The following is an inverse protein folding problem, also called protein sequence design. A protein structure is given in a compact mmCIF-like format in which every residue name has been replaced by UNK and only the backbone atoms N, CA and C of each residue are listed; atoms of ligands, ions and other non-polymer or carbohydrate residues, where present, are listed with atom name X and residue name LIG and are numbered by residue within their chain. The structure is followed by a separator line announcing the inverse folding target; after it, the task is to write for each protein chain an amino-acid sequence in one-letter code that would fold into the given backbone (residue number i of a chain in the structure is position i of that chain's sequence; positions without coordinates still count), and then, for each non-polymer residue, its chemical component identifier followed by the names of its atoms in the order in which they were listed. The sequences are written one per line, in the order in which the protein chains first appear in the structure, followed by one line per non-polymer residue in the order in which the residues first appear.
data_IF_881769992740
#
_entry.id   IF_881769992740
#
_cell.length_a   1.000
_cell.length_b   1.000
_cell.length_c   1.000
_cell.angle_alpha   90.00
_cell.angle_beta   90.00
_cell.angle_gamma   90.00
#
_symmetry.space_group_name_H-M   'P 1'
#
loop_
_entity.id
_entity.type
_entity.pdbx_description
1 polymer ?
#
# COMPACT_ATOMS: atom_id res chain seq x y z
N UNK A 1 -1.29 4.04 -16.96
CA UNK A 1 -1.66 4.62 -15.00
C UNK A 1 -1.94 5.69 -15.46
N UNK A 2 -2.49 6.14 -14.35
CA UNK A 2 -2.74 7.74 -14.04
C UNK A 2 -1.74 8.37 -13.19
N UNK A 3 -1.17 9.42 -13.20
CA UNK A 3 0.27 9.59 -12.72
C UNK A 3 -0.18 10.12 -11.05
N UNK A 4 -0.03 9.54 -10.00
CA UNK A 4 -0.43 10.56 -8.40
C UNK A 4 0.97 11.51 -8.36
N UNK A 5 0.63 12.57 -9.00
CA UNK A 5 1.39 13.67 -8.64
C UNK A 5 1.47 14.76 -7.02
N UNK A 6 0.39 14.14 -6.03
CA UNK A 6 0.63 14.35 -5.17
C UNK A 6 -0.13 13.53 -3.94
N UNK A 7 0.22 12.93 -2.37
CA UNK A 7 -0.36 12.48 -1.29
C UNK A 7 -1.76 12.78 -1.12
N UNK A 8 -2.25 13.79 -1.75
CA UNK A 8 -4.14 14.28 -2.07
C UNK A 8 -4.59 13.32 -2.81
N UNK A 9 -4.05 13.50 -4.62
CA UNK A 9 -4.08 12.60 -5.13
C UNK A 9 -4.35 11.38 -5.09
N UNK A 10 -3.48 10.60 -4.49
CA UNK A 10 -3.20 9.32 -3.99
C UNK A 10 -4.39 9.12 -2.81
N UNK A 11 -4.59 9.31 -1.70
CA UNK A 11 -5.75 9.66 -0.72
C UNK A 11 -6.92 9.88 -1.55
N UNK A 12 -7.33 10.12 -2.61
CA UNK A 12 -9.07 10.37 -3.39
C UNK A 12 -8.83 9.42 -4.23
N UNK A 13 -7.98 8.68 -4.83
CA UNK A 13 -8.00 7.69 -5.84
C UNK A 13 -8.21 6.30 -4.79
N UNK A 14 -7.51 6.45 -3.20
CA UNK A 14 -8.10 5.23 -2.29
C UNK A 14 -9.10 5.71 -1.74
N UNK A 15 -10.01 6.50 -2.10
CA UNK A 15 -11.29 7.10 -1.43
C UNK A 15 -12.07 5.92 -2.29
N UNK A 16 -11.99 6.24 -3.31
CA UNK A 16 -12.57 6.01 -4.60
C UNK A 16 -12.74 4.48 -4.78
N UNK A 17 -11.20 3.38 -4.50
CA UNK A 17 -11.64 2.55 -4.38
C UNK A 17 -12.25 1.67 -3.25
N UNK A 18 -12.30 2.34 -2.21
CA UNK A 18 -13.05 2.18 -0.86
C UNK A 18 -14.89 2.29 -1.27
N UNK A 19 -14.83 3.20 -1.68
CA UNK A 19 -16.27 3.07 -1.95
C UNK A 19 -17.04 2.31 -3.21
N UNK A 20 -15.91 1.75 -4.40
CA UNK A 20 -16.34 0.84 -5.21
C UNK A 20 -16.22 -0.62 -4.83
N UNK A 21 -15.54 -0.91 -3.83
CA UNK A 21 -15.59 -1.96 -2.91
C UNK A 21 -16.99 -1.89 -1.66
N UNK A 22 -17.66 -1.19 -1.36
CA UNK A 22 -18.00 -0.92 -0.57
C UNK A 22 -17.32 -1.07 1.16
N UNK A 23 -16.50 -0.75 1.61
CA UNK A 23 -14.98 -0.79 2.74
C UNK A 23 -15.58 0.50 3.33
N UNK A 24 -15.11 0.30 4.60
CA UNK A 24 -15.04 1.18 5.28
C UNK A 24 -13.39 2.02 5.50
N UNK A 25 -13.50 2.99 5.48
CA UNK A 25 -12.37 3.93 5.25
C UNK A 25 -11.91 4.89 6.08
N UNK A 26 -10.66 5.25 6.94
CA UNK A 26 -10.18 5.79 7.60
C UNK A 26 -8.48 6.28 7.22
N UNK A 27 -8.79 7.43 7.23
CA UNK A 27 -7.48 8.23 6.49
C UNK A 27 -6.57 9.36 7.88
N UNK A 28 -5.67 9.07 8.26
CA UNK A 28 -5.23 10.09 9.03
C UNK A 28 -4.08 10.94 8.55
N UNK A 29 -3.73 11.83 8.40
CA UNK A 29 -2.90 12.59 7.70
C UNK A 29 -1.77 13.19 8.84
N UNK A 30 -0.65 13.05 8.83
CA UNK A 30 0.11 13.79 9.49
C UNK A 30 0.72 15.10 8.88
N UNK A 31 0.26 16.02 9.10
CA UNK A 31 0.84 17.56 8.63
C UNK A 31 1.73 17.98 9.95
N UNK A 32 3.35 18.06 9.07
CA UNK A 32 4.37 18.81 9.75
C UNK A 32 4.36 18.16 11.50
N UNK A 33 4.59 16.74 11.28
CA UNK A 33 5.35 16.45 12.30
C UNK A 33 6.43 15.47 12.56
N UNK A 34 7.24 16.28 12.35
CA UNK A 34 8.79 15.65 12.85
C UNK A 34 8.72 14.53 13.72
N UNK A 35 8.79 13.18 13.10
CA UNK A 35 9.24 11.96 13.89
C UNK A 35 9.60 10.66 12.94
N UNK A 36 10.09 11.08 11.35
CA UNK A 36 10.79 9.89 10.63
C UNK A 36 12.38 10.48 10.85
N UNK A 37 12.49 10.09 12.37
CA UNK A 37 14.66 10.59 12.19
C UNK A 37 15.15 9.63 11.24
N UNK A 38 14.89 9.85 9.88
CA UNK A 38 16.15 9.42 8.79
C UNK A 38 16.80 10.36 8.76
N UNK A 39 17.66 11.38 9.85
CA UNK A 39 19.10 12.00 9.53
C UNK A 39 19.51 11.98 8.54
N UNK A 40 19.74 12.71 7.14
CA UNK A 40 20.62 12.75 6.11
C UNK A 40 20.92 14.25 6.11
N UNK A 41 21.26 14.48 6.16
CA UNK A 41 21.40 16.04 6.07
C UNK A 41 21.32 16.77 4.41
N UNK A 42 20.56 17.38 4.16
CA UNK A 42 20.12 19.01 3.10
C UNK A 42 18.83 19.14 3.31
N UNK A 43 18.07 20.95 4.23
CA UNK A 43 19.33 21.86 3.26
C UNK A 43 17.76 22.19 2.80
N UNK A 44 16.96 23.21 3.54
CA UNK A 44 16.07 24.21 3.31
C UNK A 44 15.57 24.13 1.94
N UNK A 45 14.65 23.82 1.70
CA UNK A 45 13.36 24.51 0.87
C UNK A 45 12.03 23.31 0.86
N UNK A 46 10.84 24.06 1.33
CA UNK A 46 10.20 23.03 1.63
C UNK A 46 9.29 23.39 -0.21
N UNK A 47 9.51 22.59 -0.71
CA UNK A 47 8.87 22.29 -2.24
C UNK A 47 7.67 21.99 -1.87
N UNK A 48 6.82 23.02 -2.89
CA UNK A 48 5.65 22.28 -2.45
C UNK A 48 5.20 21.45 -3.76
N UNK A 49 4.21 20.44 -3.52
CA UNK A 49 4.14 19.34 -4.46
C UNK A 49 3.20 20.59 -6.08
N UNK A 50 3.00 19.26 -6.85
CA UNK A 50 2.80 20.19 -7.95
C UNK A 50 1.73 21.42 -7.69
N UNK A 51 0.47 20.92 -7.02
CA UNK A 51 -1.00 21.10 -6.55
C UNK A 51 -0.55 22.25 -5.37
N UNK A 52 0.46 22.92 -4.81
CA UNK A 52 0.51 23.60 -3.75
C UNK A 52 0.26 23.10 -2.65
N UNK A 53 0.18 21.63 -2.25
CA UNK A 53 0.13 20.81 -1.91
C UNK A 53 1.17 20.95 -0.78
N UNK A 54 0.94 20.73 0.35
CA UNK A 54 2.56 20.32 1.30
C UNK A 54 2.77 18.83 1.14
N UNK A 55 4.07 18.41 0.80
CA UNK A 55 5.08 17.14 0.81
C UNK A 55 4.43 16.58 2.47
N UNK A 56 3.17 15.64 2.80
CA UNK A 56 2.87 14.89 3.81
C UNK A 56 2.99 13.84 3.93
N UNK A 57 3.04 12.64 4.99
CA UNK A 57 2.69 11.26 5.36
C UNK A 57 1.33 10.93 5.04
N UNK A 58 0.45 10.35 4.48
CA UNK A 58 -1.05 10.23 4.89
C UNK A 58 -0.74 8.24 5.39
N UNK A 59 -1.77 8.02 6.38
CA UNK A 59 -1.99 6.85 6.80
C UNK A 59 -3.61 6.33 6.61
N UNK A 60 -3.70 5.65 5.90
CA UNK A 60 -4.75 4.74 5.24
C UNK A 60 -5.71 3.41 5.81
N UNK A 61 -6.46 3.47 6.16
CA UNK A 61 -7.48 2.31 6.61
C UNK A 61 -8.39 1.86 5.50
N UNK A 62 -8.16 0.69 5.33
CA UNK A 62 -9.09 -0.19 5.01
C UNK A 62 -10.27 -1.04 5.76
N UNK A 63 -10.93 -1.06 6.26
CA UNK A 63 -11.75 -1.86 6.93
C UNK A 63 -12.22 -3.52 6.20
N UNK A 64 -12.68 -4.17 6.78
CA UNK A 64 -12.97 -5.60 5.91
C UNK A 64 -12.31 -6.82 6.22
N UNK A 65 -12.16 -8.04 5.06
CA UNK A 65 -11.42 -8.71 5.02
C UNK A 65 -10.99 -9.10 3.58
N UNK A 66 -9.37 -8.56 3.30
CA UNK A 66 -8.59 -8.39 4.10
C UNK A 66 -8.65 -7.59 4.70
N UNK A 67 -8.01 -7.16 5.62
CA UNK A 67 -7.48 -5.96 6.56
C UNK A 67 -6.36 -5.40 5.43
N UNK A 68 -6.36 -3.88 5.16
CA UNK A 68 -5.24 -3.32 4.52
C UNK A 68 -5.05 -2.11 5.05
N UNK A 69 -3.57 -1.91 5.14
CA UNK A 69 -3.34 -0.57 5.35
C UNK A 69 -2.52 0.26 4.27
N UNK A 70 -2.45 1.49 3.93
CA UNK A 70 -1.54 1.89 3.30
C UNK A 70 -0.83 3.28 3.72
N UNK A 71 0.80 3.20 4.39
CA UNK A 71 1.20 4.61 4.39
C UNK A 71 2.15 5.15 2.89
N UNK A 72 1.09 6.33 2.98
CA UNK A 72 1.71 7.26 1.86
C UNK A 72 3.06 7.86 2.43
N UNK A 73 4.41 7.75 1.61
CA UNK A 73 5.14 8.66 2.04
C UNK A 73 5.18 9.96 1.05
N UNK A 74 6.45 10.95 1.32
CA UNK A 74 6.59 12.31 0.40
C UNK A 74 6.92 11.88 -1.01
N UNK A 75 8.07 11.30 -0.58
CA UNK A 75 8.97 10.24 -1.96
C UNK A 75 8.47 9.82 -2.63
N UNK A 76 6.91 9.55 -3.21
CA UNK A 76 6.16 9.18 -4.34
C UNK A 76 6.45 7.58 -4.37
N UNK A 77 6.46 7.05 -2.86
CA UNK A 77 6.68 5.57 -2.44
C UNK A 77 5.14 5.45 -1.04
N UNK A 78 4.87 3.90 -0.99
CA UNK A 78 4.27 3.79 -0.02
C UNK A 78 4.64 1.98 0.41
N UNK A 79 4.23 2.19 2.02
CA UNK A 79 4.16 1.02 2.58
C UNK A 79 2.59 0.49 2.38
N UNK A 80 2.39 -0.93 1.94
CA UNK A 80 1.10 -1.34 1.63
C UNK A 80 0.99 -2.58 2.68
N UNK A 81 0.09 -2.81 3.77
CA UNK A 81 0.07 -3.97 4.48
C UNK A 81 -1.40 -4.50 4.14
N UNK A 82 -0.84 -6.09 3.73
CA UNK A 82 -2.06 -6.97 3.52
C UNK A 82 -2.32 -7.94 4.41
N UNK A 83 -3.04 -8.08 5.28
CA UNK A 83 -3.40 -8.80 6.35
C UNK A 83 -1.98 -8.85 7.44
N UNK A 84 -1.38 -8.32 7.15
CA UNK A 84 -0.16 -8.02 8.22
C UNK A 84 0.98 -8.31 7.42
N UNK A 85 1.30 -8.69 6.22
CA UNK A 85 1.86 -8.93 4.69
C UNK A 85 2.76 -7.79 4.54
N UNK A 86 3.94 -7.13 4.74
CA UNK A 86 3.62 -5.78 4.41
C UNK A 86 4.68 -5.47 3.03
N UNK A 87 4.56 -5.02 2.29
CA UNK A 87 4.84 -4.41 0.98
C UNK A 87 5.99 -2.52 1.01
N UNK A 88 6.74 -2.91 0.77
CA UNK A 88 7.82 -2.04 0.98
C UNK A 88 7.63 -1.19 -0.35
N UNK A 89 8.04 -0.35 -0.58
CA UNK A 89 9.00 0.85 -1.59
C UNK A 89 7.72 0.58 -2.57
N UNK A 90 6.43 1.29 -2.61
CA UNK A 90 6.05 0.57 -3.63
C UNK A 90 5.23 2.17 -4.42
N UNK A 91 5.90 2.25 -5.64
CA UNK A 91 5.44 3.45 -6.02
C UNK A 91 3.85 3.81 -6.18
N UNK A 92 3.71 4.94 -5.65
CA UNK A 92 2.68 5.66 -5.24
C UNK A 92 1.37 5.36 -6.31
N UNK A 93 1.91 5.08 -7.56
CA UNK A 93 1.17 4.89 -8.79
C UNK A 93 0.48 3.08 -8.86
N UNK A 94 1.43 2.65 -8.21
CA UNK A 94 1.15 1.21 -8.23
C UNK A 94 -0.01 0.83 -7.13
N UNK A 95 -0.38 2.27 -5.95
CA UNK A 95 -1.06 1.50 -4.90
C UNK A 95 -2.41 1.48 -5.43
N UNK A 96 -3.12 2.04 -6.44
CA UNK A 96 -4.49 1.81 -6.92
C UNK A 96 -4.49 0.15 -7.32
N UNK A 97 -4.15 0.02 -8.24
CA UNK A 97 -3.87 -1.36 -9.30
C UNK A 97 -3.62 -2.45 -7.93
N UNK A 98 -2.40 -2.18 -6.85
CA UNK A 98 -2.31 -3.00 -6.19
C UNK A 98 -3.48 -3.17 -5.47
N UNK A 99 -4.47 -2.38 -4.83
CA UNK A 99 -5.71 -2.30 -4.06
C UNK A 99 -6.36 -3.04 -4.94
N UNK A 100 -6.62 -2.85 -6.35
CA UNK A 100 -7.59 -3.45 -6.53
C UNK A 100 -7.31 -4.87 -7.07
N UNK A 101 -6.14 -5.53 -7.44
CA UNK A 101 -5.89 -6.80 -7.19
C UNK A 101 -6.13 -7.28 -6.53
N UNK A 102 -6.01 -7.08 -5.24
CA UNK A 102 -6.05 -7.37 -3.68
C UNK A 102 -7.62 -7.81 -3.81
N UNK A 103 -8.33 -7.00 -3.73
CA UNK A 103 -9.83 -6.47 -3.14
C UNK A 103 -10.57 -7.02 -4.22
N UNK A 104 -10.35 -7.21 -5.81
CA UNK A 104 -10.76 -8.02 -7.08
C UNK A 104 -10.37 -9.23 -6.43
N UNK A 105 -9.63 -9.81 -6.39
CA UNK A 105 -9.41 -11.18 -5.66
C UNK A 105 -8.44 -11.63 -7.46
N UNK A 106 -7.54 -11.13 -7.33
CA UNK A 106 -6.70 -11.45 -8.42
C UNK A 106 -5.27 -12.23 -7.68
N UNK A 107 -4.92 -11.36 -6.51
CA UNK A 107 -4.43 -11.96 -5.59
C UNK A 107 -4.43 -13.25 -4.82
N UNK A 108 -3.12 -14.12 -5.17
CA UNK A 108 -3.34 -15.14 -4.48
C UNK A 108 -1.77 -15.50 -3.70
N UNK A 109 -1.57 -16.73 -2.68
CA UNK A 109 -0.77 -17.16 -1.88
C UNK A 109 -0.12 -18.82 -2.82
N UNK A 110 1.31 -18.24 -2.79
CA UNK A 110 1.68 -19.52 -3.41
C UNK A 110 2.56 -19.81 -2.11
N UNK A 111 2.83 -21.74 -2.05
CA UNK A 111 3.02 -22.45 -1.58
C UNK A 111 4.28 -23.21 -1.70
N UNK A 112 4.98 -23.10 -1.16
CA UNK A 112 6.35 -23.97 -1.58
C UNK A 112 6.80 -25.20 -0.35
N UNK A 113 6.79 -26.45 -0.89
CA UNK A 113 7.29 -27.43 -0.22
C UNK A 113 8.83 -27.49 0.42
N UNK A 114 9.81 -26.97 -0.36
CA UNK A 114 11.41 -26.93 0.36
C UNK A 114 12.03 -25.60 -0.66
N UNK A 115 12.53 -25.30 0.10
CA UNK A 115 12.21 -24.71 1.77
C UNK A 115 10.85 -24.46 2.24
N UNK A 116 10.02 -24.64 3.25
CA UNK A 116 8.49 -24.24 3.23
C UNK A 116 8.57 -22.57 3.54
N UNK A 117 7.79 -22.29 2.77
CA UNK A 117 6.91 -21.07 2.96
C UNK A 117 5.80 -20.97 1.83
N UNK A 118 5.13 -19.75 2.42
CA UNK A 118 4.48 -18.76 1.82
C UNK A 118 4.45 -17.10 1.25
N UNK A 119 4.18 -16.81 0.11
CA UNK A 119 3.97 -15.59 -1.14
C UNK A 119 3.07 -15.74 -1.01
N UNK A 120 2.80 -14.08 -0.36
CA UNK A 120 1.53 -13.39 -1.32
C UNK A 120 2.41 -13.19 -2.55
N UNK A 121 1.31 -13.28 -3.78
CA UNK A 121 1.81 -12.46 -4.70
C UNK A 121 0.15 -11.73 -5.48
N UNK A 122 1.27 -10.73 -6.15
CA UNK A 122 0.08 -10.09 -6.49
C UNK A 122 0.48 -8.94 -7.83
N UNK A 123 -0.56 -9.83 -8.57
CA UNK A 123 -0.02 -9.32 -10.15
C UNK A 123 -0.34 -7.88 -10.18
N UNK A 124 -0.08 -6.69 -11.06
CA UNK A 124 -0.89 -5.16 -11.54
C UNK A 124 -1.09 -5.61 -13.00
N UNK A 125 -1.73 -4.60 -13.69
CA UNK A 125 -2.28 -4.52 -15.28
C UNK A 125 -0.33 -3.77 -14.94
N UNK A 126 0.01 -4.98 -16.24
CA UNK A 126 1.18 -4.15 -17.37
C UNK A 126 1.93 -5.23 -16.74
N UNK A 127 1.91 -6.12 -16.15
CA UNK A 127 2.84 -7.17 -16.37
C UNK A 127 3.86 -7.36 -14.42
N UNK A 128 3.70 -5.83 -14.06
CA UNK A 128 4.15 -5.95 -12.53
C UNK A 128 3.70 -7.03 -11.64
N UNK A 129 4.74 -7.88 -10.80
CA UNK A 129 4.34 -8.28 -9.86
C UNK A 129 4.90 -8.28 -8.75
N UNK A 130 4.15 -8.19 -7.26
CA UNK A 130 4.65 -8.09 -5.89
C UNK A 130 4.88 -9.29 -5.59
N UNK A 131 5.80 -9.93 -4.80
CA UNK A 131 5.91 -10.87 -4.60
C UNK A 131 6.54 -10.85 -2.83
N UNK A 132 5.48 -11.41 -1.60
CA UNK A 132 5.95 -11.09 -0.26
C UNK A 132 5.70 -12.33 0.44
N UNK A 133 7.06 -12.36 1.31
CA UNK A 133 7.15 -13.94 2.23
C UNK A 133 6.00 -13.47 2.71
N UNK A 134 5.22 -14.40 3.27
CA UNK A 134 4.64 -14.36 4.80
C UNK A 134 5.17 -14.93 5.54
N UNK A 135 5.55 -14.33 6.95
CA UNK A 135 5.66 -15.00 8.04
C UNK A 135 5.07 -16.32 8.67
N UNK A 136 5.75 -16.98 9.30
CA UNK A 136 5.02 -18.52 8.70
C UNK A 136 3.91 -18.53 10.17
N UNK A 137 3.89 -17.69 11.23
CA UNK A 137 2.53 -17.17 12.00
C UNK A 137 1.46 -16.50 11.45
N UNK A 138 1.39 -16.20 10.31
CA UNK A 138 0.51 -15.00 10.04
C UNK A 138 -0.37 -15.38 8.76
N UNK A 139 -0.59 -16.91 8.93
CA UNK A 139 -1.19 -16.98 7.69
C UNK A 139 -2.90 -17.07 8.21
N UNK A 140 -3.60 -15.71 8.20
CA UNK A 140 -4.48 -15.37 8.37
C UNK A 140 -5.31 -16.08 8.10
N UNK A 141 -7.24 -16.12 7.90
CA UNK A 141 -8.48 -17.03 7.47
C UNK A 141 -8.50 -16.70 6.11
N UNK A 142 -8.39 -15.52 6.03
CA UNK A 142 -8.04 -14.94 4.03
C UNK A 142 -6.85 -15.23 3.49
N UNK A 143 -5.47 -15.16 4.14
CA UNK A 143 -4.14 -15.57 3.33
C UNK A 143 -4.57 -17.03 3.14
N UNK A 144 -5.04 -18.13 4.11
CA UNK A 144 -5.73 -19.25 3.81
C UNK A 144 -6.34 -19.66 2.74
N UNK A 145 -7.53 -18.69 2.95
CA UNK A 145 -8.41 -19.28 1.53
C UNK A 145 -8.12 -18.79 0.11
N UNK A 146 -6.72 -17.93 0.46
CA UNK A 146 -5.88 -17.87 -1.29
C UNK A 146 -4.94 -18.16 -1.44
N UNK A 147 -4.75 -19.61 -0.51
CA UNK A 147 -3.35 -20.23 -1.25
C UNK A 147 -3.91 -21.56 -2.49
N UNK A 148 -2.86 -21.38 -3.32
CA UNK A 148 -2.87 -22.25 -4.78
C UNK A 148 -1.73 -22.86 -4.70
#
# INVERSE_FOLDING_TARGET
MEHLHSTEAAVRALREIAREYDLEFEVSHDIGADRTSRRTAAGVAVTTDVDGSLPHEAFVEFGGSPRVSVRLYPDDDALISVDGVECHDVPRDHVPPFLRSVLGGLAYVKGRRFPPGYWLVVPLPGDATYKELIPMISLTPWLSGKVR
#
